data_IF_936819386888
#
_entry.id   IF_936819386888
#
_cell.length_a   1.000
_cell.length_b   1.000
_cell.length_c   1.000
_cell.angle_alpha   90.00
_cell.angle_beta   90.00
_cell.angle_gamma   90.00
#
_symmetry.space_group_name_H-M   'P 1'
#
loop_
_entity.id
_entity.type
_entity.pdbx_description
1 polymer ?
#
# COMPACT_ATOMS: atom_id res chain seq x y z
N UNK A 1 16.63 -4.05 12.42
CA UNK A 1 15.64 -3.30 13.26
C UNK A 1 15.06 -2.14 12.39
N UNK A 2 16.14 -1.34 11.99
CA UNK A 2 16.30 0.15 10.60
C UNK A 2 16.69 -0.65 9.40
N UNK A 3 16.92 -1.85 9.52
CA UNK A 3 17.38 -2.71 8.25
C UNK A 3 16.15 -2.67 6.95
N UNK A 4 15.09 -2.95 8.02
CA UNK A 4 13.71 -2.93 6.68
C UNK A 4 13.78 -2.10 5.58
N UNK A 5 13.97 -0.92 6.04
CA UNK A 5 14.36 0.26 4.91
C UNK A 5 15.40 0.69 4.34
N UNK A 6 16.35 0.05 4.99
CA UNK A 6 18.24 -0.12 4.47
C UNK A 6 18.39 -0.33 2.93
N UNK A 7 17.25 -0.30 2.07
CA UNK A 7 16.68 -0.94 0.96
C UNK A 7 16.04 0.10 -0.09
N UNK A 8 15.74 1.42 0.57
CA UNK A 8 14.57 2.10 0.00
C UNK A 8 15.30 2.31 -1.42
N UNK A 9 16.58 1.87 -1.97
CA UNK A 9 17.21 1.74 -3.38
C UNK A 9 16.35 0.91 -3.87
N UNK A 10 15.65 -0.22 -3.69
CA UNK A 10 14.97 -1.43 -4.50
C UNK A 10 13.60 -0.61 -4.96
N UNK A 11 12.54 -1.63 -6.21
CA UNK A 11 12.14 -1.31 -6.42
C UNK A 11 10.55 -1.51 -5.53
N UNK A 12 9.99 -0.43 -5.02
CA UNK A 12 8.77 -0.54 -4.24
C UNK A 12 7.35 -0.66 -5.26
N UNK A 13 6.63 -1.31 -4.04
CA UNK A 13 5.30 -1.50 -5.04
C UNK A 13 4.01 -1.21 -3.97
N UNK A 14 3.30 -0.40 -4.25
CA UNK A 14 1.93 -0.16 -3.28
C UNK A 14 1.07 -1.42 -4.41
N UNK A 15 0.49 -2.37 -3.57
CA UNK A 15 0.03 -3.71 -4.08
C UNK A 15 -1.56 -3.32 -3.71
N UNK A 16 -2.28 -3.07 -4.73
CA UNK A 16 -4.21 -3.18 -4.22
C UNK A 16 -4.44 -4.58 -4.82
N UNK A 17 -5.10 -5.28 -3.46
CA UNK A 17 -5.02 -6.75 -3.29
C UNK A 17 -6.67 -6.98 -3.27
N UNK A 18 -7.17 -8.40 -4.61
CA UNK A 18 -8.39 -8.51 -4.42
C UNK A 18 -8.21 -9.94 -3.48
N UNK A 19 -9.20 -9.82 -2.56
CA UNK A 19 -8.63 -11.89 -1.64
C UNK A 19 -8.92 -12.58 -2.14
N UNK A 20 -9.06 -12.81 -2.83
CA UNK A 20 -8.93 -14.37 -4.21
C UNK A 20 -7.63 -14.68 -4.68
N UNK A 21 -7.18 -13.28 -4.64
CA UNK A 21 -5.36 -13.60 -4.76
C UNK A 21 -4.43 -13.56 -3.53
N UNK A 22 -5.08 -13.33 -2.52
CA UNK A 22 -4.02 -13.13 -1.36
C UNK A 22 -3.20 -14.32 -0.75
N UNK A 23 -3.76 -15.58 -1.12
CA UNK A 23 -2.56 -16.82 -0.63
C UNK A 23 -1.81 -16.71 -1.92
N UNK A 24 -2.06 -16.68 -3.17
CA UNK A 24 -0.85 -16.30 -3.65
C UNK A 24 0.17 -15.80 -3.73
N UNK A 25 -0.23 -14.49 -3.24
CA UNK A 25 1.08 -13.40 -2.98
C UNK A 25 1.36 -13.86 -1.59
N UNK A 26 0.83 -13.89 -0.63
CA UNK A 26 1.06 -14.15 0.72
C UNK A 26 2.18 -14.99 1.08
N UNK A 27 2.21 -15.72 0.45
CA UNK A 27 3.21 -17.52 -0.07
C UNK A 27 4.46 -17.32 -1.02
N UNK A 28 3.97 -15.79 -1.68
CA UNK A 28 5.51 -15.61 -2.96
C UNK A 28 6.82 -15.72 -2.28
N UNK A 29 7.66 -16.51 -1.94
CA UNK A 29 8.76 -15.95 -1.16
C UNK A 29 9.83 -15.32 -1.35
N UNK A 30 9.46 -14.87 -2.56
CA UNK A 30 9.79 -13.35 -3.28
C UNK A 30 9.67 -12.28 -2.77
N UNK A 31 8.30 -11.76 -2.28
CA UNK A 31 7.70 -10.38 -1.90
C UNK A 31 7.85 -10.92 -0.58
N UNK A 32 8.24 -9.13 -0.15
CA UNK A 32 8.32 -8.83 1.31
C UNK A 32 7.38 -7.59 1.89
N UNK A 33 6.33 -7.96 2.81
CA UNK A 33 5.56 -6.91 3.17
C UNK A 33 5.42 -6.26 3.86
N UNK A 34 5.75 -5.17 3.81
CA UNK A 34 6.22 -3.78 4.77
C UNK A 34 4.89 -3.19 5.81
N UNK A 35 3.97 -3.36 5.07
CA UNK A 35 2.80 -2.54 5.79
C UNK A 35 1.37 -3.23 4.78
N UNK A 36 0.19 -4.07 5.69
CA UNK A 36 -1.04 -3.78 4.81
C UNK A 36 -2.02 -3.51 5.42
N UNK A 37 -3.50 -3.02 5.10
CA UNK A 37 -4.76 -2.81 5.46
C UNK A 37 -5.60 -3.08 4.85
N UNK A 38 -6.73 -4.03 5.46
CA UNK A 38 -8.09 -3.83 5.14
C UNK A 38 -8.67 -2.61 4.53
N UNK A 39 -9.34 -2.42 3.68
CA UNK A 39 -10.23 -1.38 3.39
C UNK A 39 -11.87 -1.98 2.47
N UNK A 40 -12.67 -1.36 2.62
CA UNK A 40 -13.97 -1.56 1.92
C UNK A 40 -14.00 -0.08 1.73
N UNK A 41 -14.82 -0.09 0.22
CA UNK A 41 -15.95 1.36 -0.37
C UNK A 41 -17.17 1.15 0.93
N UNK A 42 -17.40 2.81 1.54
CA UNK A 42 -19.06 2.66 1.98
C UNK A 42 -19.76 3.31 1.14
N UNK A 43 -20.71 3.02 0.54
CA UNK A 43 -22.02 3.48 0.56
C UNK A 43 -22.75 4.67 0.81
N UNK A 44 -23.15 5.47 0.11
CA UNK A 44 -24.20 6.63 0.72
C UNK A 44 -25.33 5.57 1.67
N UNK A 45 -25.82 4.45 1.80
CA UNK A 45 -26.75 4.09 2.22
C UNK A 45 -25.66 2.98 3.81
N UNK A 46 -24.76 3.80 3.95
CA UNK A 46 -24.10 2.77 4.83
C UNK A 46 -23.32 0.95 4.49
N UNK A 47 -24.01 0.56 3.43
CA UNK A 47 -23.40 -0.17 2.83
C UNK A 47 -21.78 -0.64 2.27
N UNK A 48 -21.46 -1.70 2.79
CA UNK A 48 -19.80 -2.06 2.66
C UNK A 48 -19.56 -2.51 1.00
N UNK A 49 -18.72 -2.21 0.16
CA UNK A 49 -18.52 -3.18 -1.14
C UNK A 49 -17.23 -2.96 -1.14
N UNK A 50 -16.99 -3.60 -2.28
CA UNK A 50 -15.46 -3.57 -2.43
C UNK A 50 -14.47 -3.78 -1.50
N UNK A 51 -14.24 -5.36 -0.89
CA UNK A 51 -12.98 -5.49 -0.12
C UNK A 51 -11.57 -5.25 -0.65
N UNK A 52 -10.60 -4.77 -0.45
CA UNK A 52 -9.36 -5.21 -0.60
C UNK A 52 -8.28 -4.96 0.00
N UNK A 53 -7.34 -5.29 0.02
CA UNK A 53 -5.85 -5.40 1.08
C UNK A 53 -5.44 -4.14 -0.04
N UNK A 54 -4.67 -3.38 0.90
CA UNK A 54 -3.78 -2.25 0.63
C UNK A 54 -2.28 -2.69 0.83
N UNK A 55 -1.36 -2.78 0.29
CA UNK A 55 0.03 -2.91 0.99
C UNK A 55 0.96 -2.38 0.15
N UNK A 56 2.10 -1.65 0.80
CA UNK A 56 3.49 -1.33 0.54
C UNK A 56 4.49 -3.17 0.77
N UNK A 57 4.68 -3.45 -0.80
CA UNK A 57 6.05 -4.21 -0.64
C UNK A 57 6.93 -4.27 -1.49
N UNK A 58 8.03 -4.81 -1.62
CA UNK A 58 9.17 -4.84 -2.47
C UNK A 58 9.15 -6.23 -2.77
N UNK A 59 9.86 -6.60 -4.20
CA UNK A 59 10.31 -8.23 -4.43
C UNK A 59 11.73 -7.93 -3.58
N UNK A 60 12.33 -9.03 -3.75
CA UNK A 60 13.50 -9.52 -2.89
C UNK A 60 14.49 -10.48 -4.19
N UNK A 61 15.53 -10.54 -3.73
CA UNK A 61 16.51 -12.45 -4.24
C UNK A 61 16.52 -11.78 -5.52
N UNK A 62 16.52 -10.31 -5.86
CA UNK A 62 16.79 -9.74 -7.40
C UNK A 62 15.43 -10.22 -8.21
N UNK A 63 14.68 -10.31 -7.51
CA UNK A 63 13.00 -10.10 -8.61
C UNK A 63 12.72 -9.19 -8.87
N UNK A 64 12.08 -9.20 -9.75
CA UNK A 64 11.41 -7.66 -10.39
C UNK A 64 9.89 -7.88 -10.53
N UNK A 65 9.22 -7.64 -10.72
CA UNK A 65 7.40 -7.18 -11.17
C UNK A 65 7.57 -7.40 -12.75
N UNK A 66 8.74 -7.48 -13.44
CA UNK A 66 8.52 -8.14 -14.46
C UNK A 66 9.08 -9.57 -14.35
N UNK A 67 9.56 -10.08 -13.13
CA UNK A 67 10.13 -11.62 -13.79
C UNK A 67 8.73 -12.16 -13.18
N UNK A 68 8.29 -11.68 -12.14
CA UNK A 68 6.89 -12.10 -11.18
C UNK A 68 6.27 -12.13 -12.39
N UNK A 69 5.41 -11.32 -13.28
CA UNK A 69 4.22 -11.38 -14.20
C UNK A 69 4.63 -12.24 -15.24
N UNK A 70 6.30 -12.68 -15.86
CA UNK A 70 6.33 -14.03 -16.67
C UNK A 70 6.41 -15.37 -15.64
N UNK A 71 6.52 -14.92 -14.34
CA UNK A 71 6.31 -16.19 -13.51
C UNK A 71 5.17 -17.03 -13.81
N UNK A 72 3.99 -15.99 -13.54
CA UNK A 72 2.58 -16.11 -13.40
C UNK A 72 1.94 -16.47 -14.62
N UNK A 73 2.53 -16.03 -15.72
CA UNK A 73 2.26 -15.86 -17.37
C UNK A 73 2.29 -17.29 -17.54
N UNK A 74 4.13 -17.86 -17.46
CA UNK A 74 4.64 -19.24 -17.81
C UNK A 74 3.29 -20.43 -16.50
N UNK A 75 3.07 -20.40 -15.65
CA UNK A 75 1.92 -21.42 -15.02
C UNK A 75 1.06 -21.05 -14.92
N UNK A 76 0.33 -20.29 -16.22
CA UNK A 76 -1.11 -19.96 -16.64
C UNK A 76 -1.98 -19.00 -15.75
N UNK A 77 -1.44 -18.76 -14.83
CA UNK A 77 -2.10 -18.45 -13.77
C UNK A 77 -2.36 -16.31 -13.78
N UNK A 78 -3.43 -16.62 -13.59
CA UNK A 78 -3.90 -14.63 -13.77
C UNK A 78 -4.20 -14.07 -12.75
N UNK A 79 -4.14 -13.52 -12.32
CA UNK A 79 -4.38 -12.46 -10.96
C UNK A 79 -5.74 -11.63 -11.34
N UNK A 80 -6.72 -11.24 -10.98
CA UNK A 80 -8.06 -10.89 -10.30
C UNK A 80 -7.68 -9.53 -11.13
N UNK A 81 -8.53 -9.12 -11.74
CA UNK A 81 -8.78 -7.89 -12.45
C UNK A 81 -8.39 -6.59 -11.64
N UNK A 82 -9.11 -6.58 -10.53
CA UNK A 82 -8.30 -5.64 -9.38
C UNK A 82 -7.48 -5.75 -8.58
N UNK A 83 -6.70 -6.59 -8.91
CA UNK A 83 -5.43 -7.37 -8.56
C UNK A 83 -4.21 -6.19 -8.96
N UNK A 84 -3.52 -4.92 -8.58
CA UNK A 84 -2.98 -3.80 -9.00
C UNK A 84 -1.37 -4.06 -8.42
N UNK A 85 -0.19 -3.79 -9.15
CA UNK A 85 1.02 -3.63 -8.38
C UNK A 85 1.39 -2.15 -9.25
N UNK A 86 1.63 -1.42 -7.98
CA UNK A 86 1.78 0.23 -8.62
C UNK A 86 2.73 0.19 -8.35
N UNK A 87 4.27 0.68 -9.46
CA UNK A 87 5.27 1.02 -8.83
C UNK A 87 5.76 2.13 -8.83
N UNK A 88 6.77 2.40 -7.22
CA UNK A 88 6.73 3.50 -6.63
C UNK A 88 7.52 3.84 -7.35
N UNK A 89 7.68 5.56 -7.38
CA UNK A 89 8.15 6.45 -8.58
C UNK A 89 9.36 6.85 -7.79
N UNK A 90 8.78 7.96 -6.33
CA UNK A 90 9.60 8.35 -5.44
C UNK A 90 8.76 8.24 -4.50
N UNK A 91 9.68 8.72 -2.94
CA UNK A 91 9.77 8.77 -1.72
C UNK A 91 8.02 9.31 -1.13
N UNK A 92 8.17 10.95 -2.05
CA UNK A 92 6.76 11.01 -1.55
C UNK A 92 5.67 10.21 -1.83
N UNK A 93 5.61 9.35 -2.85
CA UNK A 93 4.75 8.53 -3.43
C UNK A 93 4.96 7.40 -2.17
N UNK A 94 6.11 6.62 -1.81
CA UNK A 94 5.65 5.94 -0.75
C UNK A 94 5.19 6.52 0.57
N UNK A 95 5.51 7.80 0.86
CA UNK A 95 5.20 8.42 2.13
C UNK A 95 3.55 8.26 1.84
N UNK A 96 3.03 8.73 1.18
CA UNK A 96 1.41 9.19 0.40
C UNK A 96 0.90 7.95 0.88
N UNK A 97 1.69 6.02 -0.10
CA UNK A 97 1.01 4.90 0.60
C UNK A 97 1.27 4.92 1.49
N UNK A 98 2.21 5.09 2.64
CA UNK A 98 2.14 4.07 4.15
C UNK A 98 1.48 5.17 4.72
N UNK A 99 1.28 6.55 4.63
CA UNK A 99 0.49 7.10 5.29
C UNK A 99 -1.44 6.64 4.74
N UNK A 100 -1.90 6.42 3.65
CA UNK A 100 -2.58 5.83 3.32
C UNK A 100 -3.24 4.37 4.17
N UNK A 101 -2.11 3.73 4.22
CA UNK A 101 -2.77 2.52 5.02
C UNK A 101 -2.48 2.73 6.73
N UNK A 102 -1.76 3.88 7.36
CA UNK A 102 -1.60 4.24 8.44
C UNK A 102 -3.24 4.70 9.30
N UNK A 103 -3.83 5.37 8.25
CA UNK A 103 -4.70 6.20 8.80
C UNK A 103 -5.90 5.92 8.89
N UNK A 104 -6.74 5.79 9.81
CA UNK A 104 -7.81 4.65 10.16
C UNK A 104 -8.75 5.56 9.26
N UNK A 105 -8.94 6.72 8.51
CA UNK A 105 -10.21 7.56 8.12
C UNK A 105 -10.13 7.67 6.52
N UNK A 106 -8.64 7.14 6.36
CA UNK A 106 -8.48 6.93 4.79
C UNK A 106 -8.06 8.28 3.96
N UNK A 107 -7.76 8.53 2.42
CA UNK A 107 -8.23 9.75 1.92
C UNK A 107 -9.41 9.97 1.67
N UNK A 108 -10.36 11.20 2.30
CA UNK A 108 -11.43 11.74 1.86
C UNK A 108 -11.05 12.28 0.28
N UNK A 109 -11.78 12.39 -0.57
CA UNK A 109 -11.99 13.45 -1.78
C UNK A 109 -12.07 14.91 -0.86
N UNK A 110 -11.19 15.69 -1.60
CA UNK A 110 -11.30 17.00 -1.85
C UNK A 110 -11.72 17.87 -2.50
N UNK A 111 -12.34 17.06 -3.63
CA UNK A 111 -12.57 17.76 -4.76
C UNK A 111 -13.38 16.35 -5.85
N UNK A 112 -14.78 17.04 -6.37
CA UNK A 112 -15.35 15.89 -7.16
C UNK A 112 -14.27 15.31 -8.67
N UNK A 113 -14.83 14.30 -8.57
CA UNK A 113 -14.02 14.03 -10.16
C UNK A 113 -14.85 14.55 -11.27
N UNK A 114 -14.03 14.56 -12.32
CA UNK A 114 -14.78 15.15 -13.58
C UNK A 114 -16.18 14.71 -13.96
N UNK A 115 -16.26 13.58 -13.37
CA UNK A 115 -18.35 13.54 -13.83
C UNK A 115 -19.09 13.86 -12.76
N UNK A 116 -18.68 14.84 -11.48
CA UNK A 116 -19.66 15.46 -10.30
C UNK A 116 -19.34 14.73 -9.17
N UNK A 117 -19.01 13.32 -9.05
CA UNK A 117 -19.31 12.61 -7.92
C UNK A 117 -18.06 13.10 -6.95
N UNK A 118 -18.73 12.46 -5.93
CA UNK A 118 -17.90 12.76 -4.40
C UNK A 118 -16.93 11.17 -4.51
N UNK A 119 -15.85 11.17 -4.62
CA UNK A 119 -15.18 10.42 -4.26
C UNK A 119 -15.36 9.25 -3.14
N UNK A 120 -15.60 8.43 -3.43
CA UNK A 120 -16.21 7.60 -1.77
C UNK A 120 -15.65 7.36 -0.88
N UNK A 121 -16.00 7.97 0.73
CA UNK A 121 -15.06 7.60 1.69
C UNK A 121 -14.68 6.31 1.80
N UNK A 122 -13.42 5.70 1.83
CA UNK A 122 -12.65 4.35 1.84
C UNK A 122 -12.51 4.54 3.78
N UNK A 123 -13.15 2.75 4.11
CA UNK A 123 -12.66 3.01 5.76
C UNK A 123 -11.61 1.85 5.34
N UNK A 124 -11.13 2.24 6.62
CA UNK A 124 -9.87 1.41 6.89
C UNK A 124 -9.73 0.32 8.03
N UNK A 125 -9.99 -0.63 8.04
CA UNK A 125 -9.99 -2.03 9.07
C UNK A 125 -9.26 -2.97 9.27
N UNK A 126 -8.52 -3.31 10.44
CA UNK A 126 -7.70 -4.48 10.73
C UNK A 126 -6.22 -4.14 9.85
N UNK A 127 -5.92 -2.79 10.17
CA UNK A 127 -4.45 -2.67 9.89
C UNK A 127 -3.38 -2.92 10.62
N UNK A 128 -2.33 -3.60 9.73
CA UNK A 128 -0.65 -4.26 10.01
C UNK A 128 -0.06 -3.07 9.35
N UNK A 129 0.70 -2.41 10.45
CA UNK A 129 1.60 -1.03 10.28
C UNK A 129 3.04 -1.72 10.88
N UNK A 130 4.33 -1.26 10.07
CA UNK A 130 5.26 -1.79 10.66
C UNK A 130 5.45 -1.15 12.11
N UNK A 131 5.10 0.33 12.15
CA UNK A 131 4.95 0.51 13.62
C UNK A 131 3.76 0.58 14.04
N UNK A 132 3.23 0.30 15.24
CA UNK A 132 2.10 0.66 16.04
C UNK A 132 1.45 1.92 16.24
N UNK A 133 2.40 2.76 16.50
CA UNK A 133 2.46 4.04 16.93
C UNK A 133 2.18 4.96 15.39
N UNK A 134 2.35 4.59 14.41
CA UNK A 134 2.16 4.84 13.13
C UNK A 134 0.36 5.11 13.06
N UNK A 135 -0.30 3.78 13.54
CA UNK A 135 -1.61 3.78 13.53
C UNK A 135 -2.77 5.52 14.11
N UNK A 136 -3.27 6.31 13.64
CA UNK A 136 -4.05 7.08 13.81
C UNK A 136 -5.66 7.52 13.18
N UNK A 137 -6.46 8.18 13.90
CA UNK A 137 -7.28 8.89 13.35
C UNK A 137 -6.81 9.97 12.47
N UNK A 138 -7.70 10.41 11.59
CA UNK A 138 -7.16 11.68 10.76
C UNK A 138 -6.97 13.00 11.20
N UNK A 139 -6.13 13.72 11.55
CA UNK A 139 -5.90 15.05 12.06
C UNK A 139 -4.60 15.49 12.31
N UNK A 140 -3.78 16.22 13.16
CA UNK A 140 -2.80 16.98 13.72
C UNK A 140 -1.68 15.67 13.63
N UNK A 141 -1.98 13.97 14.09
CA UNK A 141 -0.97 13.33 13.52
C UNK A 141 -0.74 12.83 12.52
N UNK A 142 -1.94 13.20 11.63
CA UNK A 142 -1.27 12.85 10.63
C UNK A 142 -0.03 13.63 9.61
N UNK A 143 0.55 14.83 10.26
CA UNK A 143 1.16 15.25 9.51
C UNK A 143 2.43 14.67 10.58
N UNK A 144 2.56 14.79 11.75
CA UNK A 144 3.51 13.93 12.65
C UNK A 144 3.82 12.85 12.10
N UNK A 145 2.54 11.68 11.95
CA UNK A 145 3.18 9.89 11.31
C UNK A 145 4.09 10.65 9.72
N UNK A 146 3.24 11.55 8.85
CA UNK A 146 3.68 11.85 7.52
C UNK A 146 5.20 12.47 7.62
N UNK A 147 5.63 12.86 8.80
CA UNK A 147 7.03 13.43 9.01
C UNK A 147 7.93 12.52 9.44
N UNK A 148 7.73 11.45 10.07
CA UNK A 148 8.44 10.16 11.09
C UNK A 148 8.64 9.12 9.51
N UNK A 149 7.82 9.25 8.79
CA UNK A 149 8.01 8.23 7.84
C UNK A 149 8.44 8.69 7.07
N UNK A 150 8.68 9.74 6.46
CA UNK A 150 9.64 10.93 5.68
C UNK A 150 10.86 11.11 6.41
N UNK A 151 11.03 11.06 7.22
CA UNK A 151 12.92 11.11 8.21
C UNK A 151 13.43 9.85 8.01
N UNK A 152 12.44 8.53 8.33
CA UNK A 152 13.06 7.35 8.11
C UNK A 152 12.95 6.76 6.76
N UNK A 153 12.15 7.25 5.85
CA UNK A 153 12.76 6.32 4.53
C UNK A 153 13.77 7.74 3.84
N UNK A 154 14.09 8.43 4.92
CA UNK A 154 15.27 9.85 3.42
C UNK A 154 16.63 9.29 4.23
N UNK A 155 16.39 8.72 5.24
CA UNK A 155 17.86 8.36 6.33
C UNK A 155 18.30 7.26 5.76
N UNK A 156 18.31 6.27 4.92
CA UNK A 156 18.45 5.48 3.76
C UNK A 156 18.63 6.16 2.51
N UNK A 157 18.64 7.48 2.55
CA UNK A 157 19.17 8.23 1.14
C UNK A 157 20.33 9.45 1.53
N UNK A 158 20.75 9.55 2.83
CA UNK A 158 21.50 10.43 3.31
C UNK A 158 23.32 9.80 3.08
N UNK A 159 23.36 8.67 2.51
CA UNK A 159 24.68 8.03 2.28
C UNK A 159 24.64 8.16 0.74
N UNK A 160 23.92 8.49 -0.54
CA UNK A 160 24.19 8.86 -1.53
C UNK A 160 24.85 9.90 -1.51
#
# INVERSE_FOLDING_TARGET
MVQDYEELSKEWYHLILNEKDFNLLACAPNIKWCSICRCHLIADDDSTAYEHLHALIHFTNGFTMLTYKKKLQRSGTRLHSKTTLKKIICLDHAVGVLRYITCADGPKPLRRDGDGLRGTPHYHYDTRVFKQNWLHSRGKQCCLVRTEISELASEGVKDL
#
